data_IF_617014505469
#
_entry.id   IF_617014505469
#
_cell.length_a   1.000
_cell.length_b   1.000
_cell.length_c   1.000
_cell.angle_alpha   90.00
_cell.angle_beta   90.00
_cell.angle_gamma   90.00
#
_symmetry.space_group_name_H-M   'P 1'
#
loop_
_entity.id
_entity.type
_entity.pdbx_description
1 polymer ?
#
# COMPACT_ATOMS: atom_id res chain seq x y z
N UNK A 1 20.53 -9.03 14.48
CA UNK A 1 21.02 -7.97 13.51
C UNK A 1 20.35 -8.18 12.26
N UNK A 2 20.60 -9.00 11.21
CA UNK A 2 19.80 -9.39 10.29
C UNK A 2 18.49 -9.41 10.33
N UNK A 3 17.70 -9.64 11.58
CA UNK A 3 16.13 -10.09 12.00
C UNK A 3 15.86 -8.40 11.88
N UNK A 4 16.71 -7.66 12.57
CA UNK A 4 16.36 -5.93 12.43
C UNK A 4 16.07 -5.14 11.37
N UNK A 5 16.81 -5.16 10.53
CA UNK A 5 16.50 -4.59 9.31
C UNK A 5 15.24 -5.22 8.52
N UNK A 6 15.04 -6.71 8.77
CA UNK A 6 13.57 -7.16 8.26
C UNK A 6 12.44 -6.64 8.76
N UNK A 7 12.74 -5.59 10.01
CA UNK A 7 11.45 -5.13 10.85
C UNK A 7 11.10 -3.86 10.29
N UNK A 8 12.32 -2.72 9.56
CA UNK A 8 11.87 -1.91 9.10
C UNK A 8 11.42 -2.39 7.50
N UNK A 9 11.58 -3.78 6.79
CA UNK A 9 10.72 -3.66 6.09
C UNK A 9 9.15 -4.42 5.79
N UNK A 10 8.73 -5.21 7.14
CA UNK A 10 7.89 -5.59 7.22
C UNK A 10 6.85 -4.17 7.67
N UNK A 11 7.49 -3.78 8.55
CA UNK A 11 6.63 -2.02 8.61
C UNK A 11 6.67 -1.65 7.41
N UNK A 12 7.43 -0.95 6.58
CA UNK A 12 7.05 -0.52 4.70
C UNK A 12 6.18 -0.96 4.06
N UNK A 13 6.12 -2.58 4.21
CA UNK A 13 5.26 -3.25 3.19
C UNK A 13 3.64 -3.54 4.36
N UNK A 14 3.76 -3.33 5.48
CA UNK A 14 2.52 -2.87 6.30
C UNK A 14 1.93 -2.06 6.34
N UNK A 15 2.66 -1.07 5.61
CA UNK A 15 2.15 0.62 5.79
C UNK A 15 1.51 0.93 4.10
N UNK A 16 2.26 0.31 3.08
CA UNK A 16 1.51 0.23 2.15
C UNK A 16 0.29 0.17 2.19
N UNK A 17 -1.04 0.75 2.06
CA UNK A 17 -2.27 0.65 1.66
C UNK A 17 -3.29 -0.31 2.35
N UNK A 18 -3.87 0.59 3.36
CA UNK A 18 -5.47 0.34 3.88
C UNK A 18 -6.53 1.55 3.34
N UNK A 19 -6.83 1.78 2.43
CA UNK A 19 -7.82 2.78 2.21
C UNK A 19 -9.40 1.67 1.34
N UNK A 20 -9.51 0.61 2.00
CA UNK A 20 -11.11 0.38 1.07
C UNK A 20 -11.68 1.28 1.50
N UNK A 21 -12.08 2.61 1.12
CA UNK A 21 -13.44 2.94 0.95
C UNK A 21 -13.84 3.12 -0.94
N UNK A 22 -14.68 2.19 -0.89
CA UNK A 22 -15.86 2.47 -2.62
C UNK A 22 -15.51 4.14 -2.33
N UNK A 23 -14.61 4.25 -3.47
CA UNK A 23 -14.54 5.92 -3.41
C UNK A 23 -15.60 6.57 -3.82
N UNK A 24 -16.42 7.20 -4.04
CA UNK A 24 -17.76 7.86 -4.60
C UNK A 24 -17.31 8.31 -6.24
N UNK A 25 -17.08 7.32 -6.37
CA UNK A 25 -16.64 7.42 -8.13
C UNK A 25 -17.93 7.56 -8.85
N UNK A 26 -18.38 9.48 -9.01
CA UNK A 26 -19.69 9.41 -9.55
C UNK A 26 -20.12 8.59 -10.89
N UNK A 27 -19.58 7.58 -11.31
CA UNK A 27 -19.39 7.17 -12.59
C UNK A 27 -20.97 6.44 -12.71
N UNK A 28 -21.96 7.06 -12.81
CA UNK A 28 -23.33 5.92 -13.16
C UNK A 28 -22.61 6.19 -14.54
N UNK A 29 -22.20 4.04 -14.50
CA UNK A 29 -22.22 3.59 -15.41
C UNK A 29 -22.94 3.36 -17.36
N UNK A 30 -24.24 4.14 -17.23
CA UNK A 30 -24.56 4.79 -18.71
C UNK A 30 -23.98 5.20 -19.58
N UNK A 31 -23.28 4.56 -20.42
CA UNK A 31 -22.36 5.24 -21.36
C UNK A 31 -22.95 6.23 -22.76
N UNK A 32 -22.93 7.28 -21.88
CA UNK A 32 -22.97 8.55 -23.00
C UNK A 32 -21.29 8.84 -22.97
N UNK A 33 -20.85 8.10 -23.22
CA UNK A 33 -19.12 8.49 -23.09
C UNK A 33 -19.15 9.57 -24.29
N UNK A 34 -18.60 11.05 -23.87
CA UNK A 34 -18.42 12.63 -24.42
C UNK A 34 -17.97 13.21 -23.87
N UNK A 35 -17.00 12.92 -22.98
CA UNK A 35 -16.04 13.80 -22.07
C UNK A 35 -14.76 12.85 -21.82
N UNK A 36 -13.85 13.58 -22.85
CA UNK A 36 -12.30 13.03 -22.76
C UNK A 36 -11.73 13.81 -21.51
N UNK A 37 -12.92 14.12 -20.30
CA UNK A 37 -12.13 14.70 -19.39
C UNK A 37 -11.32 13.98 -18.04
N UNK A 38 -10.49 14.29 -17.75
CA UNK A 38 -9.54 13.30 -16.89
C UNK A 38 -10.24 14.09 -15.51
N UNK A 39 -10.67 13.38 -14.42
CA UNK A 39 -10.84 13.92 -13.10
C UNK A 39 -10.05 13.49 -12.27
N UNK A 40 -9.20 14.78 -11.15
CA UNK A 40 -8.27 13.65 -10.26
C UNK A 40 -9.17 14.63 -8.99
N UNK A 41 -8.96 12.95 -7.91
CA UNK A 41 -9.54 12.91 -6.41
C UNK A 41 -8.20 13.35 -5.74
N UNK A 42 -8.23 14.20 -5.03
CA UNK A 42 -6.99 14.29 -3.66
C UNK A 42 -7.76 13.64 -2.33
N UNK A 43 -6.92 12.80 -1.67
CA UNK A 43 -7.44 12.62 -0.55
C UNK A 43 -5.84 12.50 0.78
N UNK A 44 -6.49 13.19 1.84
CA UNK A 44 -5.46 13.05 3.11
C UNK A 44 -6.02 11.83 3.73
N UNK A 45 -5.38 10.98 4.54
CA UNK A 45 -5.78 9.50 4.68
C UNK A 45 -7.47 8.92 3.88
N UNK A 46 -8.46 9.06 4.52
CA UNK A 46 -9.67 8.84 4.16
C UNK A 46 -10.36 10.54 3.33
N UNK A 47 -10.10 11.20 3.79
CA UNK A 47 -10.80 12.53 3.97
C UNK A 47 -10.64 13.15 2.56
N UNK A 48 -11.48 13.57 1.57
CA UNK A 48 -11.24 14.42 0.21
C UNK A 48 -10.99 15.55 0.40
N UNK A 49 -9.84 16.07 0.19
CA UNK A 49 -9.33 17.26 0.38
C UNK A 49 -8.32 18.28 -0.49
N UNK A 50 -8.34 19.16 -0.85
CA UNK A 50 -8.01 19.87 -1.48
C UNK A 50 -6.21 20.34 -1.36
N UNK A 51 -4.98 19.99 -2.18
CA UNK A 51 -3.73 20.10 -1.58
C UNK A 51 -3.01 21.40 -1.43
N UNK A 52 -1.55 21.52 -1.62
CA UNK A 52 -1.16 22.29 -1.65
C UNK A 52 -0.93 23.17 -3.26
N UNK A 53 -0.49 22.00 -3.83
CA UNK A 53 0.00 22.46 -5.45
C UNK A 53 -0.53 21.31 -5.93
N UNK A 54 -0.64 21.94 -7.35
CA UNK A 54 -1.26 20.84 -8.70
C UNK A 54 -1.64 21.44 -9.30
N UNK A 55 -0.64 20.35 -10.51
CA UNK A 55 -0.21 20.85 -11.43
C UNK A 55 -0.41 19.34 -12.68
N UNK A 56 -0.87 20.02 -14.05
CA UNK A 56 -1.09 18.73 -14.98
C UNK A 56 -0.25 19.50 -16.24
N UNK A 57 -0.04 18.24 -17.22
CA UNK A 57 1.01 18.37 -18.67
C UNK A 57 0.11 17.58 -19.39
N UNK A 58 -0.10 18.13 -20.43
CA UNK A 58 -1.15 17.50 -21.77
C UNK A 58 0.40 16.88 -22.49
N UNK A 59 -0.29 15.86 -22.84
CA UNK A 59 1.21 14.89 -23.72
C UNK A 59 2.39 15.07 -22.45
N UNK A 60 3.44 14.36 -23.22
CA UNK A 60 4.42 14.24 -22.84
C UNK A 60 5.44 15.56 -22.54
N UNK A 61 5.28 16.22 -23.90
CA UNK A 61 6.10 17.96 -24.60
C UNK A 61 5.57 18.76 -24.06
N UNK A 62 4.33 18.87 -23.34
CA UNK A 62 3.01 19.90 -23.23
C UNK A 62 4.01 20.66 -22.15
N UNK A 63 3.11 22.10 -22.46
CA UNK A 63 3.95 23.15 -20.82
C UNK A 63 2.46 22.86 -19.22
N UNK A 64 3.35 22.70 -18.56
CA UNK A 64 2.43 22.43 -17.66
C UNK A 64 1.77 23.45 -17.01
N UNK A 65 0.66 23.37 -16.85
CA UNK A 65 -0.75 24.42 -15.98
C UNK A 65 -0.88 23.69 -14.70
N UNK A 66 -1.22 24.95 -14.06
CA UNK A 66 -1.34 24.75 -12.67
C UNK A 66 -2.96 24.82 -12.51
N UNK A 67 -3.26 23.57 -12.19
CA UNK A 67 -5.06 23.21 -11.51
C UNK A 67 -5.90 24.09 -10.13
N UNK A 68 -6.85 24.47 -10.65
CA UNK A 68 -7.67 24.68 -8.86
C UNK A 68 -8.45 24.10 -8.44
N UNK A 69 -8.54 23.15 -7.36
CA UNK A 69 -9.92 22.37 -6.80
C UNK A 69 -11.01 22.89 -6.68
N UNK A 70 -12.19 21.95 -6.45
CA UNK A 70 -13.08 22.62 -5.46
C UNK A 70 -13.40 21.33 -4.59
N UNK A 71 -12.97 21.45 -3.34
CA UNK A 71 -12.87 20.18 -2.60
C UNK A 71 -12.13 18.87 -2.58
N UNK A 72 -10.88 19.15 -3.08
CA UNK A 72 -10.01 17.87 -3.71
C UNK A 72 -10.72 17.54 -4.90
N UNK A 73 -11.06 18.12 -5.77
CA UNK A 73 -11.53 17.84 -7.16
C UNK A 73 -10.70 18.62 -7.63
N UNK A 74 -10.19 18.32 -9.14
CA UNK A 74 -9.52 18.75 -10.12
C UNK A 74 -10.07 18.53 -11.50
N UNK A 75 -9.83 19.17 -12.62
CA UNK A 75 -10.45 18.30 -13.94
C UNK A 75 -9.70 19.36 -14.77
N UNK A 76 -9.25 18.11 -16.01
CA UNK A 76 -9.04 19.06 -17.34
C UNK A 76 -9.22 18.16 -18.18
N UNK A 77 -9.09 18.93 -19.72
CA UNK A 77 -9.96 17.80 -20.98
C UNK A 77 -8.01 17.65 -21.84
N UNK A 78 -7.35 16.72 -21.54
CA UNK A 78 -6.36 16.28 -22.65
C UNK A 78 -6.73 16.44 -24.18
N UNK A 79 -5.68 17.55 -24.62
CA UNK A 79 -5.91 17.23 -25.95
C UNK A 79 -4.87 16.88 -26.92
N UNK A 80 -3.71 15.41 -26.24
CA UNK A 80 -2.99 15.46 -26.81
C UNK A 80 -3.35 13.99 -27.26
N UNK A 81 -2.53 13.90 -28.60
CA UNK A 81 -3.45 12.90 -29.91
C UNK A 81 -3.33 11.55 -29.48
N UNK A 82 -2.13 11.22 -28.32
CA UNK A 82 -1.64 10.14 -27.70
C UNK A 82 -2.33 9.87 -26.68
N UNK A 83 -3.08 10.60 -25.89
CA UNK A 83 -4.12 10.61 -24.40
C UNK A 83 -2.46 10.26 -23.46
N UNK A 84 -1.48 10.49 -23.34
CA UNK A 84 -0.71 11.11 -22.43
C UNK A 84 -0.90 12.05 -21.42
N UNK A 85 -0.92 12.12 -20.14
CA UNK A 85 -0.80 13.01 -19.25
C UNK A 85 -0.21 13.08 -18.51
N UNK A 86 0.75 14.25 -17.48
CA UNK A 86 1.19 13.87 -16.13
C UNK A 86 0.68 14.97 -15.10
N UNK A 87 0.86 14.53 -13.70
CA UNK A 87 0.20 15.39 -12.91
C UNK A 87 1.56 15.40 -11.80
N UNK A 88 1.49 16.92 -11.08
CA UNK A 88 2.36 17.00 -10.37
C UNK A 88 1.45 17.32 -8.97
N UNK A 89 1.56 16.74 -8.17
CA UNK A 89 0.82 17.07 -6.65
C UNK A 89 1.43 17.03 -5.81
N UNK A 90 1.31 18.55 -4.59
CA UNK A 90 1.85 18.45 -3.23
C UNK A 90 1.05 18.10 -2.29
N UNK A 91 1.16 17.83 -1.07
CA UNK A 91 0.37 17.49 0.03
C UNK A 91 1.46 18.32 1.04
N UNK A 92 0.86 19.48 2.02
CA UNK A 92 1.76 20.21 3.25
C UNK A 92 1.41 19.43 4.60
N UNK A 93 2.15 18.78 4.99
CA UNK A 93 1.50 18.86 6.74
C UNK A 93 2.48 18.94 7.88
N UNK A 94 2.06 19.10 8.96
CA UNK A 94 2.80 20.02 10.15
C UNK A 94 3.43 18.98 11.15
N UNK A 95 4.35 18.55 11.12
CA UNK A 95 4.75 17.51 11.91
C UNK A 95 5.43 18.37 13.58
N UNK A 96 3.97 17.89 14.22
CA UNK A 96 4.16 18.73 15.75
C UNK A 96 5.50 18.36 16.22
N UNK A 97 5.84 17.20 16.21
CA UNK A 97 7.48 16.53 17.01
C UNK A 97 8.70 17.05 16.17
N UNK A 98 8.78 17.92 15.21
CA UNK A 98 9.92 18.21 14.56
C UNK A 98 9.50 19.81 15.02
N UNK A 99 8.27 20.36 14.77
CA UNK A 99 7.92 21.40 14.78
C UNK A 99 7.98 22.35 13.14
N UNK A 100 8.57 21.30 12.11
CA UNK A 100 8.61 21.88 11.27
C UNK A 100 7.21 21.37 9.60
N UNK A 101 7.19 21.69 8.66
CA UNK A 101 6.29 21.35 8.13
C UNK A 101 7.30 20.21 6.49
N UNK A 102 6.47 19.34 6.17
CA UNK A 102 6.92 17.83 5.59
C UNK A 102 6.03 18.36 4.28
N UNK A 103 6.18 17.39 3.30
CA UNK A 103 5.78 17.53 1.78
C UNK A 103 6.09 16.17 1.27
N UNK A 104 4.56 15.94 0.89
CA UNK A 104 4.40 14.18 0.29
C UNK A 104 4.03 15.05 -1.46
N UNK A 105 4.62 14.72 -2.34
CA UNK A 105 4.61 15.04 -3.74
C UNK A 105 4.39 13.65 -4.48
N UNK A 106 3.76 13.62 -5.50
CA UNK A 106 2.96 12.93 -5.69
C UNK A 106 2.83 13.12 -7.38
N UNK A 107 3.48 12.72 -8.22
CA UNK A 107 4.14 12.78 -9.64
C UNK A 107 3.79 11.46 -10.18
N UNK A 108 2.43 11.26 -11.16
CA UNK A 108 1.51 10.57 -11.86
C UNK A 108 2.00 10.30 -13.80
N UNK A 109 2.17 9.95 -14.50
CA UNK A 109 2.21 9.69 -15.82
C UNK A 109 1.58 8.52 -16.11
N UNK A 110 0.39 9.21 -16.66
CA UNK A 110 -1.11 7.99 -17.44
C UNK A 110 -1.05 8.12 -18.58
N UNK A 111 -1.83 7.66 -19.02
CA UNK A 111 -2.54 7.75 -20.34
C UNK A 111 -4.08 7.49 -19.75
N UNK A 112 -5.31 8.34 -21.01
CA UNK A 112 -6.59 7.53 -20.70
C UNK A 112 -7.18 7.16 -21.37
N UNK A 113 -6.58 6.04 -21.70
CA UNK A 113 -6.94 4.87 -21.93
C UNK A 113 -6.70 3.53 -20.85
N UNK A 114 -5.87 4.09 -19.97
CA UNK A 114 -5.43 3.01 -18.44
C UNK A 114 -6.47 3.81 -17.33
N UNK A 115 -6.59 4.89 -17.22
CA UNK A 115 -7.59 5.78 -16.27
C UNK A 115 -7.88 7.22 -16.63
N UNK A 116 -9.25 7.50 -16.36
CA UNK A 116 -9.30 8.74 -16.61
C UNK A 116 -10.11 9.52 -15.09
N UNK A 117 -10.09 8.59 -14.37
CA UNK A 117 -10.09 9.22 -12.78
C UNK A 117 -8.92 8.24 -11.82
N UNK A 118 -8.14 9.70 -11.57
CA UNK A 118 -7.32 9.74 -10.91
C UNK A 118 -6.82 9.93 -9.44
N UNK A 119 -7.18 9.34 -8.38
CA UNK A 119 -7.20 8.83 -6.76
C UNK A 119 -5.70 9.19 -6.54
N UNK A 120 -5.89 11.03 -5.84
CA UNK A 120 -4.05 10.66 -5.31
C UNK A 120 -4.16 10.49 -3.92
N UNK A 121 -3.94 9.51 -2.98
CA UNK A 121 -3.62 9.30 -1.63
C UNK A 121 -2.52 9.86 -0.85
N UNK A 122 -2.64 10.91 -0.43
CA UNK A 122 -1.55 10.99 0.52
C UNK A 122 -1.83 10.58 1.66
N UNK A 123 -0.31 9.97 2.35
CA UNK A 123 -0.49 9.11 4.06
C UNK A 123 -1.00 10.08 4.90
N UNK A 124 -2.06 9.68 5.71
CA UNK A 124 -2.23 10.48 6.89
C UNK A 124 -1.76 9.50 8.27
N UNK A 125 -0.87 9.96 8.66
CA UNK A 125 -0.85 9.67 10.23
C UNK A 125 -1.20 10.57 11.02
N UNK A 126 -2.40 9.74 11.71
CA UNK A 126 -2.99 10.11 12.70
C UNK A 126 -2.04 10.79 13.90
N UNK A 127 -1.84 11.74 13.55
CA UNK A 127 -0.84 12.65 15.35
C UNK A 127 -2.06 11.89 16.57
N UNK A 128 -3.14 11.87 16.82
CA UNK A 128 -4.07 11.18 17.35
C UNK A 128 -5.11 10.21 17.00
N UNK A 129 -4.97 9.25 18.11
CA UNK A 129 -6.28 8.37 18.09
C UNK A 129 -7.17 8.58 18.65
N UNK A 130 -8.20 9.01 18.18
CA UNK A 130 -9.45 9.75 18.23
C UNK A 130 -10.68 8.56 19.41
N UNK A 131 -10.12 7.30 18.80
CA UNK A 131 -10.93 6.34 19.60
C UNK A 131 -10.24 5.40 20.09
N UNK A 132 -11.07 4.68 20.67
CA UNK A 132 -10.49 3.54 21.48
C UNK A 132 -11.97 2.56 21.76
N UNK A 133 -11.25 1.34 21.47
CA UNK A 133 -11.64 -0.36 21.59
C UNK A 133 -11.57 -0.55 22.76
N UNK A 134 -12.25 -0.89 23.55
CA UNK A 134 -12.12 -1.67 25.09
C UNK A 134 -12.89 -2.92 25.09
N UNK A 135 -12.01 -3.97 24.88
CA UNK A 135 -12.23 -5.33 24.51
C UNK A 135 -12.11 -6.05 25.73
N UNK A 136 -13.71 -6.58 26.36
CA UNK A 136 -13.41 -7.20 27.57
C UNK A 136 -13.57 -8.96 27.29
N UNK A 137 -12.51 -9.30 27.42
CA UNK A 137 -12.42 -11.09 27.51
C UNK A 137 -13.09 -11.52 28.57
N UNK A 138 -13.68 -12.87 28.18
CA UNK A 138 -14.15 -13.40 28.92
C UNK A 138 -13.13 -14.51 29.98
N UNK A 139 -13.83 -14.66 31.31
CA UNK A 139 -12.93 -15.68 32.26
C UNK A 139 -12.25 -16.41 31.71
N UNK A 140 -12.67 -17.06 30.65
CA UNK A 140 -11.89 -18.55 29.69
C UNK A 140 -10.41 -17.94 28.96
N UNK A 141 -10.47 -16.62 28.59
CA UNK A 141 -9.28 -16.14 28.62
C UNK A 141 -8.09 -16.07 29.57
N UNK A 142 -8.01 -16.36 30.40
CA UNK A 142 -7.64 -16.54 31.83
C UNK A 142 -6.49 -17.61 31.60
N UNK A 143 -5.15 -17.66 31.28
CA UNK A 143 -3.74 -17.93 31.02
C UNK A 143 -3.39 -18.50 29.04
N UNK A 144 -4.66 -17.36 28.68
CA UNK A 144 -4.42 -17.33 27.39
C UNK A 144 -3.82 -16.25 26.60
N UNK A 145 -3.17 -16.23 25.30
CA UNK A 145 -2.68 -14.61 24.86
C UNK A 145 -3.49 -14.55 23.36
N UNK A 146 -3.70 -13.02 22.64
CA UNK A 146 -3.95 -12.52 21.90
C UNK A 146 -3.54 -11.98 21.29
N UNK A 147 -3.87 -11.77 20.17
CA UNK A 147 -3.24 -10.64 18.94
C UNK A 147 -4.51 -10.16 18.55
N UNK A 148 -4.71 -8.86 18.74
CA UNK A 148 -5.80 -8.08 18.20
C UNK A 148 -5.48 -6.82 17.20
N UNK A 149 -6.44 -6.96 16.03
CA UNK A 149 -6.06 -6.24 15.03
C UNK A 149 -7.59 -5.28 14.75
N UNK A 150 -7.76 -4.12 14.39
CA UNK A 150 -8.59 -2.97 13.87
C UNK A 150 -8.14 -2.14 12.78
N UNK A 151 -8.18 -2.02 11.60
CA UNK A 151 -7.21 -1.41 10.86
C UNK A 151 -5.95 -1.53 10.81
N UNK A 152 -5.56 -0.23 11.44
CA UNK A 152 -3.93 -0.17 11.83
C UNK A 152 -3.70 -0.48 12.75
N UNK A 153 -4.31 -0.47 13.81
CA UNK A 153 -4.26 -0.73 15.20
C UNK A 153 -4.45 -1.93 15.67
N UNK A 154 -3.21 -2.40 16.56
CA UNK A 154 -2.92 -4.03 16.99
C UNK A 154 -2.03 -3.65 18.46
N UNK A 155 -2.56 -4.83 18.77
CA UNK A 155 -1.58 -5.02 20.20
C UNK A 155 -2.02 -6.29 20.37
N UNK A 156 -1.21 -7.10 21.44
CA UNK A 156 -0.53 -8.56 21.74
C UNK A 156 -0.71 -8.79 23.45
N UNK A 157 -2.23 -8.89 24.05
CA UNK A 157 -2.15 -8.84 25.70
C UNK A 157 -2.05 -10.28 25.73
N UNK A 158 -1.80 -10.43 27.06
CA UNK A 158 -2.15 -11.61 27.80
C UNK A 158 -2.37 -11.64 29.20
N UNK A 159 -3.35 -12.32 29.23
CA UNK A 159 -4.04 -12.81 30.30
C UNK A 159 -3.87 -13.37 31.51
N UNK A 160 -3.15 -12.93 32.05
CA UNK A 160 -2.44 -13.93 33.91
C UNK A 160 -4.15 -13.40 34.91
N UNK A 161 -4.77 -12.87 35.00
CA UNK A 161 -5.32 -12.39 36.18
C UNK A 161 -6.41 -11.95 35.60
N UNK A 162 -7.73 -11.38 36.27
CA UNK A 162 -8.81 -10.94 36.06
C UNK A 162 -8.87 -9.42 35.16
N UNK A 163 -7.73 -8.50 36.18
CA UNK A 163 -7.46 -7.52 35.67
C UNK A 163 -7.09 -7.53 33.96
N UNK A 164 -6.08 -8.39 33.76
CA UNK A 164 -5.76 -8.20 32.65
C UNK A 164 -6.73 -8.53 31.61
N UNK A 165 -8.19 -9.27 31.87
CA UNK A 165 -9.31 -9.11 30.58
C UNK A 165 -9.57 -7.81 30.55
N UNK A 166 -9.28 -6.94 30.35
CA UNK A 166 -9.81 -5.42 29.81
C UNK A 166 -8.35 -4.90 28.90
N UNK A 167 -8.69 -4.92 27.20
CA UNK A 167 -7.62 -4.26 26.83
C UNK A 167 -8.16 -3.53 25.76
N UNK A 168 -7.54 -2.07 26.33
CA UNK A 168 -7.51 -1.25 25.29
C UNK A 168 -7.05 -0.89 24.02
N UNK A 169 -7.75 -1.18 22.97
CA UNK A 169 -6.94 -0.58 21.68
C UNK A 169 -7.35 0.70 20.99
N UNK A 170 -6.21 1.55 20.45
CA UNK A 170 -5.90 2.74 20.18
C UNK A 170 -6.45 2.29 19.18
N UNK A 171 -7.97 3.53 18.29
CA UNK A 171 -8.22 2.85 16.84
C UNK A 171 -8.34 4.60 16.51
N UNK A 172 -8.37 4.50 15.29
CA UNK A 172 -9.08 5.50 13.86
C UNK A 172 -10.47 5.40 13.64
N UNK A 173 -11.44 6.34 14.38
CA UNK A 173 -12.73 6.23 13.87
C UNK A 173 -12.78 5.87 12.04
N UNK A 174 -13.65 5.17 11.66
CA UNK A 174 -14.11 4.14 10.89
C UNK A 174 -14.70 3.13 10.82
N UNK A 175 -14.47 2.55 9.69
CA UNK A 175 -15.01 0.99 10.02
C UNK A 175 -14.03 -0.01 8.94
N UNK A 176 -13.65 -0.96 9.71
CA UNK A 176 -12.58 -1.65 9.26
C UNK A 176 -12.69 -3.47 10.28
N UNK A 177 -12.48 -4.37 9.50
CA UNK A 177 -12.65 -5.61 10.52
C UNK A 177 -11.53 -5.67 11.50
N UNK A 178 -12.64 -5.68 12.79
CA UNK A 178 -12.14 -6.32 14.24
C UNK A 178 -11.32 -8.10 13.62
N UNK A 179 -9.98 -8.09 14.10
CA UNK A 179 -9.39 -9.43 14.08
C UNK A 179 -8.97 -9.86 15.36
N UNK A 180 -9.08 -11.28 15.89
CA UNK A 180 -8.03 -11.31 17.22
C UNK A 180 -8.23 -12.43 17.05
N UNK A 181 -7.07 -13.02 17.02
CA UNK A 181 -6.25 -14.31 17.02
C UNK A 181 -6.02 -14.95 18.50
N UNK A 182 -6.09 -16.09 19.06
CA UNK A 182 -6.16 -16.59 20.36
C UNK A 182 -5.52 -18.25 20.44
N UNK A 183 -5.31 -17.80 21.75
CA UNK A 183 -4.13 -19.23 21.95
C UNK A 183 -3.54 -19.48 22.99
N UNK A 184 -2.88 -20.48 23.46
CA UNK A 184 -2.33 -20.87 25.02
C UNK A 184 -0.99 -19.86 25.22
N UNK A 185 -0.91 -19.04 26.48
CA UNK A 185 0.37 -18.64 26.67
C UNK A 185 1.71 -19.34 26.21
N UNK A 186 2.34 -18.61 25.28
CA UNK A 186 3.67 -18.82 25.03
C UNK A 186 3.42 -20.31 23.68
N UNK A 187 2.32 -20.43 23.47
CA UNK A 187 2.42 -21.20 22.51
C UNK A 187 1.78 -20.45 21.01
N UNK A 188 1.54 -20.60 20.05
CA UNK A 188 1.02 -20.15 18.45
C UNK A 188 -0.22 -20.04 18.80
N UNK A 189 -0.82 -19.27 17.89
CA UNK A 189 -2.46 -18.57 18.27
C UNK A 189 -3.15 -20.09 17.64
N UNK A 190 -3.90 -20.64 17.84
CA UNK A 190 -4.67 -21.83 17.09
C UNK A 190 -6.37 -20.84 16.60
N UNK A 191 -6.78 -19.96 17.29
CA UNK A 191 -7.96 -19.57 17.08
C UNK A 191 -8.28 -18.30 16.62
N UNK A 192 -9.29 -17.36 15.83
CA UNK A 192 -9.49 -16.85 15.27
C UNK A 192 -11.09 -16.40 15.38
N UNK A 193 -11.41 -14.76 15.87
CA UNK A 193 -12.59 -14.45 15.62
C UNK A 193 -12.49 -13.00 15.21
N UNK A 194 -13.62 -13.37 13.81
CA UNK A 194 -13.43 -11.89 13.25
C UNK A 194 -14.84 -11.17 13.45
N UNK A 195 -14.66 -9.97 13.36
CA UNK A 195 -16.41 -9.24 13.30
C UNK A 195 -16.43 -8.13 12.04
N UNK A 196 -16.38 -8.39 11.02
CA UNK A 196 -16.59 -8.01 9.60
C UNK A 196 -17.14 -6.58 9.57
N UNK A 197 -16.40 -5.33 9.05
CA UNK A 197 -17.51 -4.07 8.70
C UNK A 197 -17.84 -3.74 10.15
N UNK A 198 -16.75 -3.44 10.87
CA UNK A 198 -17.09 -3.00 12.67
C UNK A 198 -16.20 -1.34 12.45
N UNK A 199 -17.79 -0.99 12.34
CA UNK A 199 -17.60 0.80 12.47
C UNK A 199 -17.71 1.36 13.81
N UNK A 200 -16.55 2.21 14.19
CA UNK A 200 -16.44 2.60 15.92
C UNK A 200 -16.41 4.32 15.07
N UNK A 201 -17.08 4.77 16.41
CA UNK A 201 -16.60 6.46 16.23
C UNK A 201 -15.61 7.02 17.02
N UNK A 202 -15.80 8.09 17.18
CA UNK A 202 -14.41 9.21 18.06
C UNK A 202 -15.27 8.80 19.67
N UNK A 203 -14.04 8.48 20.69
CA UNK A 203 -14.49 7.92 21.89
C UNK A 203 -14.35 6.96 22.12
N UNK A 204 -14.77 5.93 23.24
CA UNK A 204 -14.24 4.62 24.01
C UNK A 204 -15.89 3.96 23.36
N UNK A 205 -15.34 3.22 23.04
CA UNK A 205 -16.49 1.88 22.83
C UNK A 205 -16.11 0.62 23.30
N UNK A 206 -17.24 -0.49 24.02
CA UNK A 206 -16.87 -1.68 24.44
C UNK A 206 -17.01 -2.71 24.02
N UNK A 207 -16.70 -3.53 23.25
CA UNK A 207 -17.10 -4.80 23.26
C UNK A 207 -16.92 -6.08 24.31
N UNK A 208 -17.29 -7.31 24.09
CA UNK A 208 -17.45 -8.41 24.63
C UNK A 208 -17.06 -9.29 23.82
N UNK A 209 -16.04 -10.01 24.48
CA UNK A 209 -15.13 -11.51 23.58
C UNK A 209 -14.94 -12.30 24.25
N UNK A 210 -15.91 -13.20 23.91
CA UNK A 210 -16.55 -14.71 24.43
C UNK A 210 -15.23 -15.66 24.09
N UNK A 211 -14.73 -16.78 24.29
CA UNK A 211 -13.75 -17.90 24.04
C UNK A 211 -14.78 -18.59 22.75
N UNK A 212 -16.32 -18.85 22.81
CA UNK A 212 -17.43 -19.59 21.91
C UNK A 212 -17.14 -18.96 20.89
N UNK A 213 -16.76 -18.06 20.49
CA UNK A 213 -16.77 -16.90 19.13
C UNK A 213 -15.82 -17.33 18.05
N UNK A 214 -14.89 -17.50 18.48
CA UNK A 214 -13.88 -18.10 17.88
C UNK A 214 -14.04 -19.61 17.25
N UNK A 215 -13.25 -19.31 15.93
CA UNK A 215 -13.35 -20.55 15.49
C UNK A 215 -11.80 -21.32 15.25
N UNK A 216 -11.74 -22.54 15.13
CA UNK A 216 -10.15 -23.01 14.79
C UNK A 216 -10.41 -22.72 13.87
N UNK A 217 -8.56 -22.03 13.39
CA UNK A 217 -7.58 -21.59 12.05
C UNK A 217 -6.64 -22.42 11.74
N UNK A 218 -6.30 -22.93 10.33
CA UNK A 218 -5.05 -23.36 10.36
C UNK A 218 -4.40 -22.73 9.50
N UNK A 219 -3.20 -23.27 9.46
CA UNK A 219 -2.09 -22.69 8.90
C UNK A 219 -1.36 -22.57 7.40
N UNK A 220 -1.01 -22.30 6.67
CA UNK A 220 -0.37 -22.43 5.35
C UNK A 220 1.47 -21.94 5.50
N UNK A 221 1.81 -22.38 4.53
CA UNK A 221 3.69 -22.42 4.55
C UNK A 221 3.79 -21.88 2.93
N UNK A 222 4.71 -20.26 2.99
CA UNK A 222 5.20 -20.05 2.13
C UNK A 222 6.59 -20.21 1.97
N UNK A 223 7.15 -20.76 0.85
CA UNK A 223 8.84 -21.59 0.52
C UNK A 223 8.63 -21.06 -0.69
N UNK A 224 10.41 -21.60 -0.69
CA UNK A 224 10.79 -21.52 -2.09
C UNK A 224 11.98 -22.29 -2.39
N UNK A 225 12.23 -22.60 -3.90
CA UNK A 225 13.86 -23.50 -3.73
C UNK A 225 14.71 -22.54 -4.39
N UNK A 226 14.41 -21.19 -4.29
CA UNK A 226 15.63 -20.04 -4.52
C UNK A 226 17.17 -20.14 -3.78
N UNK A 227 18.23 -20.18 -3.78
CA UNK A 227 18.99 -20.47 -2.85
C UNK A 227 19.14 -18.88 -1.99
N UNK A 228 19.18 -18.60 -0.83
CA UNK A 228 19.50 -17.61 -0.15
C UNK A 228 18.41 -16.43 -0.25
N UNK A 229 16.75 -17.31 -0.70
CA UNK A 229 16.13 -16.33 -0.49
C UNK A 229 14.99 -16.59 0.26
N UNK A 230 14.40 -15.87 1.25
CA UNK A 230 13.26 -15.79 1.75
C UNK A 230 11.46 -16.26 2.05
N UNK A 231 10.71 -16.67 1.60
CA UNK A 231 9.55 -16.28 1.58
C UNK A 231 8.88 -16.58 2.47
N UNK A 232 7.59 -15.58 2.94
CA UNK A 232 6.75 -15.56 3.84
C UNK A 232 5.59 -14.77 3.25
N UNK A 233 4.29 -15.31 4.23
CA UNK A 233 3.27 -14.33 3.78
C UNK A 233 2.40 -13.36 4.85
N UNK A 234 1.53 -12.75 4.62
CA UNK A 234 0.83 -11.71 5.33
C UNK A 234 -0.71 -12.25 4.71
N UNK A 235 -1.33 -11.16 5.66
CA UNK A 235 -3.14 -11.67 5.32
C UNK A 235 -3.64 -9.87 5.56
N UNK A 236 -4.58 -9.33 4.68
CA UNK A 236 -5.27 -8.06 4.77
C UNK A 236 -6.70 -8.76 4.68
N UNK A 237 -7.07 -8.65 6.19
CA UNK A 237 -8.38 -9.08 6.33
C UNK A 237 -9.52 -8.07 5.77
N UNK A 238 -10.27 -8.63 4.76
CA UNK A 238 -11.79 -7.28 4.16
C UNK A 238 -10.92 -6.16 3.70
N UNK A 239 -9.63 -6.54 2.99
CA UNK A 239 -8.90 -5.71 2.31
C UNK A 239 -8.75 -4.13 3.43
N UNK A 240 -8.86 -4.42 4.76
CA UNK A 240 -8.39 -2.87 5.60
C UNK A 240 -7.38 -3.79 7.04
N UNK A 241 -7.45 -4.97 7.52
CA UNK A 241 -7.13 -4.82 8.82
C UNK A 241 -5.99 -6.32 8.25
N UNK A 242 -4.78 -5.81 8.28
CA UNK A 242 -3.87 -6.22 8.52
C UNK A 242 -2.86 -6.88 9.75
N UNK A 243 -3.00 -8.28 8.87
CA UNK A 243 -2.70 -9.42 9.96
C UNK A 243 -0.96 -10.14 10.08
N UNK A 244 -0.09 -9.69 10.94
CA UNK A 244 1.09 -9.91 11.22
C UNK A 244 1.48 -10.94 12.32
N UNK A 245 1.33 -12.30 12.22
CA UNK A 245 2.38 -12.64 13.64
C UNK A 245 3.45 -13.95 13.19
N UNK A 246 3.96 -14.29 14.03
CA UNK A 246 4.54 -14.95 13.70
C UNK A 246 4.27 -16.63 14.37
N UNK A 247 4.10 -17.46 13.66
CA UNK A 247 4.04 -18.84 14.12
C UNK A 247 5.56 -20.19 14.10
N UNK A 248 5.52 -20.65 15.03
CA UNK A 248 6.78 -21.78 14.43
C UNK A 248 6.37 -22.38 13.31
N UNK A 249 7.65 -23.10 12.53
CA UNK A 249 8.31 -23.56 11.72
C UNK A 249 7.88 -22.68 10.40
N UNK A 250 7.70 -21.33 10.22
CA UNK A 250 7.77 -20.51 9.72
C UNK A 250 5.94 -20.23 9.29
N UNK A 251 4.88 -20.75 9.69
CA UNK A 251 3.79 -21.14 9.24
C UNK A 251 3.18 -19.27 9.29
N UNK A 252 1.75 -19.34 8.57
CA UNK A 252 0.99 -18.45 8.66
C UNK A 252 -0.23 -18.35 8.70
N UNK A 253 -1.10 -17.43 9.06
CA UNK A 253 -2.53 -17.59 9.53
C UNK A 253 -3.16 -18.00 8.17
N UNK A 254 -4.37 -19.06 7.82
CA UNK A 254 -5.14 -19.08 7.11
C UNK A 254 -6.44 -18.81 7.80
N UNK A 255 -7.21 -18.18 6.88
CA UNK A 255 -8.56 -17.88 7.31
C UNK A 255 -9.79 -19.15 7.04
N UNK A 256 -10.04 -19.55 7.81
CA UNK A 256 -11.15 -20.50 7.31
C UNK A 256 -11.95 -20.45 6.53
N UNK A 257 -12.55 -21.19 5.47
CA UNK A 257 -13.49 -21.27 4.28
C UNK A 257 -14.88 -20.52 4.63
N UNK A 258 -15.61 -20.96 5.73
CA UNK A 258 -16.27 -20.16 6.56
C UNK A 258 -16.51 -18.89 6.47
N UNK A 259 -15.60 -18.39 6.83
CA UNK A 259 -15.22 -17.03 7.76
C UNK A 259 -14.57 -16.38 6.41
N UNK A 260 -14.29 -17.23 5.05
CA UNK A 260 -13.92 -15.99 4.63
C UNK A 260 -14.56 -15.05 3.79
N UNK A 261 -13.99 -13.79 3.17
CA UNK A 261 -14.66 -12.91 2.17
C UNK A 261 -13.73 -13.17 1.07
N UNK A 262 -14.46 -12.36 -0.30
CA UNK A 262 -13.63 -12.03 -1.15
C UNK A 262 -13.12 -10.77 -1.16
N UNK A 263 -12.99 -10.29 -0.09
CA UNK A 263 -11.98 -9.36 0.23
C UNK A 263 -10.86 -9.15 0.90
N UNK A 264 -10.55 -10.51 1.43
CA UNK A 264 -9.82 -11.01 2.14
C UNK A 264 -8.38 -11.67 1.25
N UNK A 265 -7.35 -10.84 1.27
CA UNK A 265 -6.23 -10.68 0.82
C UNK A 265 -5.04 -11.05 1.19
N UNK A 266 -4.26 -12.20 0.93
CA UNK A 266 -2.83 -12.65 1.05
C UNK A 266 -1.70 -11.99 -0.04
N UNK A 267 -1.08 -11.86 0.76
CA UNK A 267 0.42 -11.36 0.11
C UNK A 267 1.21 -12.37 0.06
N UNK A 268 1.72 -13.62 -0.75
CA UNK A 268 2.92 -13.78 -0.88
C UNK A 268 3.94 -13.44 -1.20
N UNK A 269 5.06 -13.28 -0.47
CA UNK A 269 6.11 -12.60 -0.77
C UNK A 269 7.37 -13.35 -0.50
N UNK A 270 8.65 -12.89 -1.31
CA UNK A 270 9.61 -13.81 -1.64
C UNK A 270 10.62 -12.53 -1.63
N UNK A 271 11.86 -12.40 -0.89
CA UNK A 271 12.78 -12.13 -0.66
C UNK A 271 14.31 -12.40 -1.26
N UNK A 272 14.94 -12.16 -1.74
CA UNK A 272 16.44 -12.17 -1.66
C UNK A 272 17.28 -11.00 -2.32
N UNK A 273 18.69 -11.29 -0.98
CA UNK A 273 19.74 -10.22 -0.96
C UNK A 273 20.52 -10.69 -1.78
N UNK A 274 21.21 -9.64 -2.73
CA UNK A 274 22.45 -9.65 -3.34
C UNK A 274 23.29 -9.02 -2.73
N UNK A 275 24.00 -9.47 -2.18
CA UNK A 275 25.13 -8.93 -1.06
C UNK A 275 26.31 -8.61 -1.83
N UNK A 276 26.93 -9.70 -3.01
CA UNK A 276 27.79 -8.19 -3.97
C UNK A 276 27.49 -6.98 -4.48
N UNK A 277 26.39 -7.00 -4.37
CA UNK A 277 25.79 -5.34 -5.26
C UNK A 277 25.11 -4.85 -4.04
N UNK A 278 24.57 -5.05 -2.85
CA UNK A 278 24.01 -4.54 -1.82
C UNK A 278 22.47 -4.19 -2.66
N UNK A 279 22.16 -5.38 -3.27
CA UNK A 279 20.30 -4.54 -3.62
C UNK A 279 19.42 -5.92 -2.62
N UNK A 280 18.34 -5.47 -2.50
CA UNK A 280 17.60 -6.46 -2.03
C UNK A 280 16.47 -6.32 -3.71
N UNK A 281 15.71 -7.69 -3.28
CA UNK A 281 14.94 -8.26 -4.09
C UNK A 281 13.57 -8.33 -3.99
N UNK A 282 12.51 -7.79 -4.15
CA UNK A 282 11.04 -8.50 -3.24
C UNK A 282 10.45 -8.28 -4.60
N UNK A 283 9.72 -9.84 -4.71
CA UNK A 283 8.85 -9.95 -5.44
C UNK A 283 7.31 -10.22 -4.38
N UNK A 284 6.59 -9.56 -4.73
CA UNK A 284 4.83 -9.95 -3.69
C UNK A 284 3.95 -10.33 -4.78
N UNK A 285 3.20 -11.56 -4.57
CA UNK A 285 1.65 -11.90 -5.37
C UNK A 285 0.77 -12.06 -4.27
N UNK A 286 -0.44 -11.48 -4.72
CA UNK A 286 -1.54 -11.09 -3.98
C UNK A 286 -2.31 -12.48 -4.55
N UNK A 287 -2.89 -12.87 -3.43
CA UNK A 287 -4.30 -14.16 -3.61
C UNK A 287 -5.64 -13.70 -2.46
N UNK A 288 -6.56 -14.38 -3.08
CA UNK A 288 -7.93 -14.41 -2.29
C UNK A 288 -7.28 -14.99 -1.52
N UNK A 289 -6.89 -16.98 -1.68
CA UNK A 289 -6.77 -17.51 -0.78
C UNK A 289 -5.48 -18.63 -0.90
N UNK A 290 -4.64 -18.91 -0.27
CA UNK A 290 -3.65 -19.79 -0.27
C UNK A 290 -3.68 -21.30 -0.44
N UNK A 291 -3.12 -22.08 -0.75
CA UNK A 291 -2.64 -22.88 -0.96
C UNK A 291 -2.08 -23.76 0.40
N UNK A 292 -2.11 -24.88 1.03
CA UNK A 292 -1.46 -25.51 2.69
C UNK A 292 -0.18 -25.44 2.38
N UNK A 293 0.51 -25.26 1.17
CA UNK A 293 1.86 -24.99 0.38
C UNK A 293 2.34 -24.31 -0.43
N UNK A 294 2.49 -22.82 -0.36
CA UNK A 294 2.37 -21.99 -1.44
C UNK A 294 4.34 -21.79 -1.76
N UNK A 295 4.65 -22.54 -2.96
CA UNK A 295 5.86 -22.64 -3.72
C UNK A 295 6.30 -21.23 -4.34
N UNK A 296 7.17 -20.08 -3.83
CA UNK A 296 7.49 -19.20 -4.83
C UNK A 296 8.80 -19.06 -5.00
N UNK A 297 8.87 -19.32 -6.70
CA UNK A 297 9.81 -20.12 -7.15
C UNK A 297 10.60 -18.73 -8.15
N UNK A 298 9.27 -17.60 -8.36
CA UNK A 298 9.70 -16.53 -9.44
C UNK A 298 10.27 -15.15 -8.38
N UNK A 299 11.64 -14.66 -8.72
CA UNK A 299 11.61 -13.47 -8.35
C UNK A 299 11.55 -12.44 -9.54
N UNK A 300 11.52 -10.98 -9.28
CA UNK A 300 11.53 -10.26 -10.06
C UNK A 300 12.49 -10.67 -11.25
N UNK A 301 11.75 -10.73 -12.62
CA UNK A 301 12.44 -11.07 -13.66
C UNK A 301 14.24 -10.74 -13.70
N UNK A 302 14.97 -11.86 -13.63
CA UNK A 302 16.77 -12.07 -13.32
C UNK A 302 17.13 -11.60 -14.24
N UNK A 303 16.50 -10.88 -15.42
CA UNK A 303 16.86 -10.23 -16.45
C UNK A 303 16.75 -8.20 -16.06
N UNK A 304 15.60 -8.10 -15.04
CA UNK A 304 15.61 -6.89 -14.85
C UNK A 304 16.66 -6.30 -14.06
N UNK A 305 17.21 -5.32 -14.73
CA UNK A 305 19.02 -4.68 -14.26
C UNK A 305 18.19 -3.71 -13.54
N UNK A 306 18.63 -3.10 -12.61
CA UNK A 306 18.81 -2.37 -11.25
C UNK A 306 18.79 -0.96 -12.05
N UNK A 307 17.58 -0.02 -11.86
CA UNK A 307 17.38 0.94 -12.57
C UNK A 307 18.44 1.91 -11.80
N UNK A 308 18.93 3.05 -12.45
CA UNK A 308 19.88 4.16 -12.19
C UNK A 308 19.51 5.71 -12.62
N UNK A 309 19.94 6.15 -11.46
CA UNK A 309 19.26 7.09 -11.05
C UNK A 309 20.28 8.57 -11.14
N UNK A 310 20.26 9.38 -11.66
CA UNK A 310 21.46 10.41 -12.10
C UNK A 310 21.00 11.95 -12.53
N UNK A 311 21.23 12.76 -12.17
CA UNK A 311 20.94 14.20 -12.66
C UNK A 311 19.33 14.30 -12.30
N UNK A 312 18.53 14.00 -12.21
CA UNK A 312 17.21 13.88 -11.56
C UNK A 312 16.34 13.14 -12.55
N UNK A 313 17.28 11.83 -13.32
CA UNK A 313 16.68 11.10 -14.22
C UNK A 313 17.08 9.77 -14.07
N UNK A 314 15.94 9.07 -14.61
CA UNK A 314 16.29 7.79 -13.50
C UNK A 314 16.28 6.67 -15.67
N UNK A 315 17.01 5.85 -15.50
CA UNK A 315 17.16 5.05 -16.81
C UNK A 315 16.86 3.64 -16.20
N UNK A 316 16.46 2.96 -17.07
CA UNK A 316 16.18 1.53 -16.82
C UNK A 316 15.66 0.43 -18.03
N UNK A 317 15.61 -0.60 -18.14
CA UNK A 317 15.04 -1.39 -18.95
C UNK A 317 13.33 -1.60 -18.67
N UNK A 318 12.86 -2.57 -19.71
CA UNK A 318 11.56 -2.99 -19.50
C UNK A 318 11.42 -4.22 -18.51
N UNK A 319 10.17 -4.31 -17.61
CA UNK A 319 10.42 -5.40 -16.94
C UNK A 319 9.25 -6.32 -17.38
N UNK A 320 9.69 -7.75 -17.55
CA UNK A 320 9.03 -8.31 -18.51
C UNK A 320 8.62 -9.60 -16.56
N UNK A 321 6.72 -9.29 -16.61
CA UNK A 321 6.95 -10.55 -15.53
C UNK A 321 7.04 -12.03 -15.70
N UNK A 322 7.20 -12.23 -16.99
CA UNK A 322 6.89 -13.82 -17.12
C UNK A 322 6.19 -14.53 -16.71
N UNK A 323 4.73 -14.28 -16.41
CA UNK A 323 4.23 -14.67 -16.07
C UNK A 323 3.06 -14.78 -16.99
N UNK A 324 2.26 -15.74 -17.08
CA UNK A 324 1.14 -15.79 -18.41
C UNK A 324 -0.42 -14.99 -17.97
N UNK A 325 -0.47 -14.46 -18.83
CA UNK A 325 -1.52 -13.58 -19.34
C UNK A 325 -1.21 -12.53 -18.05
N UNK A 326 -0.61 -11.48 -17.62
CA UNK A 326 -0.05 -10.51 -16.99
C UNK A 326 1.25 -9.63 -17.90
N UNK A 327 0.81 -8.46 -17.49
CA UNK A 327 1.25 -7.50 -18.11
C UNK A 327 1.66 -6.30 -17.34
N UNK A 328 2.89 -5.48 -17.45
CA UNK A 328 2.90 -4.39 -16.81
C UNK A 328 1.90 -3.25 -16.95
N UNK A 329 1.84 -2.83 -15.45
CA UNK A 329 0.69 -2.03 -15.33
C UNK A 329 1.32 -0.41 -15.28
N UNK A 330 1.89 -0.36 -14.18
CA UNK A 330 3.00 0.65 -13.83
C UNK A 330 4.17 0.56 -13.27
N UNK A 331 5.44 1.47 -13.36
CA UNK A 331 6.28 1.78 -12.13
C UNK A 331 6.03 2.19 -11.16
N UNK A 332 6.31 2.41 -10.04
CA UNK A 332 6.91 3.15 -8.76
C UNK A 332 7.52 3.33 -8.19
N UNK A 333 8.10 4.53 -8.19
CA UNK A 333 9.36 4.59 -7.22
C UNK A 333 9.40 5.72 -6.19
N UNK A 334 10.43 5.42 -4.93
CA UNK A 334 10.25 6.71 -3.97
C UNK A 334 11.57 7.25 -3.84
N UNK A 335 11.81 8.69 -3.58
CA UNK A 335 12.74 9.51 -3.27
C UNK A 335 12.52 9.96 -2.07
N UNK A 336 13.42 10.00 -1.40
CA UNK A 336 13.56 11.30 0.09
C UNK A 336 14.35 11.89 0.35
N UNK A 337 14.23 13.18 0.86
CA UNK A 337 15.55 13.91 1.25
C UNK A 337 16.08 13.47 2.12
N UNK A 338 17.23 13.66 2.74
CA UNK A 338 18.21 13.30 4.13
C UNK A 338 17.78 13.25 5.41
N UNK A 339 16.51 14.03 5.50
CA UNK A 339 16.03 14.59 7.06
C UNK A 339 14.38 13.60 6.80
N UNK A 340 13.69 13.00 5.57
CA UNK A 340 12.41 12.64 5.19
C UNK A 340 11.30 13.86 5.24
N UNK A 341 11.24 14.84 5.27
CA UNK A 341 10.81 15.97 5.47
C UNK A 341 10.28 16.74 4.06
N UNK A 342 11.23 15.81 3.00
CA UNK A 342 10.22 15.77 1.59
C UNK A 342 10.23 14.58 1.06
N UNK A 343 8.92 14.01 0.47
CA UNK A 343 9.03 12.69 -0.18
C UNK A 343 8.33 12.66 -1.64
N UNK A 344 9.24 12.04 -2.66
CA UNK A 344 8.52 12.18 -3.77
C UNK A 344 7.80 10.89 -4.13
N UNK A 345 6.61 10.08 -4.42
CA UNK A 345 6.23 8.99 -4.87
C UNK A 345 6.17 9.68 -6.75
N UNK A 346 6.62 8.42 -7.71
CA UNK A 346 6.64 8.89 -9.00
C UNK A 346 6.48 7.43 -9.37
N UNK A 347 4.53 7.38 -10.08
CA UNK A 347 4.00 6.62 -10.70
C UNK A 347 3.69 6.98 -12.36
N UNK A 348 4.68 5.80 -13.48
CA UNK A 348 5.00 5.76 -14.50
C UNK A 348 3.87 4.78 -15.05
N UNK A 349 3.40 5.07 -15.63
CA UNK A 349 2.11 4.00 -16.41
C UNK A 349 2.50 3.17 -17.57
N UNK A 350 2.46 2.31 -17.63
CA UNK A 350 2.50 1.22 -19.12
C UNK A 350 2.60 2.07 -20.23
N UNK A 351 1.31 2.52 -20.42
CA UNK A 351 0.56 3.38 -21.72
C UNK A 351 1.46 4.67 -21.75
N UNK A 352 1.68 5.28 -20.75
CA UNK A 352 2.32 6.65 -21.05
C UNK A 352 4.06 6.28 -20.92
N UNK A 353 4.86 5.37 -20.85
CA UNK A 353 5.60 4.91 -20.99
C UNK A 353 6.04 4.12 -22.57
N UNK A 354 5.06 3.81 -23.14
CA UNK A 354 4.94 3.00 -24.62
C UNK A 354 5.97 1.70 -24.60
N UNK A 355 5.94 1.29 -25.44
CA UNK A 355 6.89 -0.03 -25.96
C UNK A 355 8.32 -0.17 -26.66
N UNK A 356 8.78 0.62 -25.39
CA UNK A 356 10.47 0.54 -25.77
C UNK A 356 11.19 -0.30 -24.47
N UNK A 357 12.29 -1.06 -25.46
CA UNK A 357 13.35 -2.04 -24.64
C UNK A 357 13.72 -0.91 -23.20
N UNK A 358 13.59 0.12 -23.03
CA UNK A 358 14.33 0.92 -22.24
C UNK A 358 13.87 2.25 -22.16
N UNK A 359 13.68 3.00 -20.53
CA UNK A 359 13.22 4.15 -20.48
C UNK A 359 14.12 4.88 -20.02
N UNK A 360 13.93 6.29 -19.63
CA UNK A 360 14.41 7.32 -19.31
C UNK A 360 13.29 8.39 -19.03
N UNK A 361 13.48 8.80 -17.98
CA UNK A 361 12.31 9.46 -17.48
C UNK A 361 12.84 10.70 -16.17
N UNK A 362 13.03 11.80 -16.84
CA UNK A 362 13.24 12.95 -16.05
C UNK A 362 12.34 13.59 -15.11
N UNK A 363 12.54 13.88 -13.88
CA UNK A 363 12.09 14.41 -13.15
C UNK A 363 11.45 15.85 -13.55
N UNK A 364 9.96 16.33 -13.22
CA UNK A 364 9.47 17.73 -14.02
C UNK A 364 10.36 18.94 -13.10
N UNK A 365 10.96 19.90 -13.91
CA UNK A 365 11.26 21.45 -13.58
C UNK A 365 10.00 22.36 -13.32
N UNK A 366 8.78 22.33 -12.38
CA UNK A 366 7.57 23.24 -12.33
C UNK A 366 8.55 24.90 -12.08
N UNK A 367 9.52 25.49 -11.72
CA UNK A 367 10.08 26.48 -11.79
C UNK A 367 9.30 27.90 -12.04
N UNK A 368 8.69 27.46 -13.47
CA UNK A 368 8.01 28.59 -14.16
C UNK A 368 6.96 28.76 -13.78
N UNK A 369 5.92 28.04 -13.07
CA UNK A 369 5.07 28.15 -12.33
C UNK A 369 4.67 28.99 -11.17
N UNK A 370 2.93 29.82 -11.05
CA UNK A 370 2.96 30.31 -10.22
C UNK A 370 2.73 29.23 -8.77
N UNK A 371 3.22 29.87 -7.28
CA UNK A 371 3.18 28.83 -6.30
C UNK A 371 4.34 27.88 -6.35
N UNK A 372 4.92 27.63 -7.28
CA UNK A 372 6.10 26.48 -7.21
C UNK A 372 6.84 26.73 -5.82
N UNK A 373 7.24 25.82 -5.26
CA UNK A 373 8.24 25.91 -4.43
C UNK A 373 9.10 25.36 -5.02
N UNK A 374 10.88 26.04 -4.51
CA UNK A 374 12.08 25.33 -4.95
C UNK A 374 12.50 24.13 -4.31
N UNK A 375 11.94 23.75 -3.05
CA UNK A 375 12.14 22.70 -1.80
C UNK A 375 11.40 21.51 -2.92
N UNK A 376 10.44 22.02 -3.58
CA UNK A 376 9.75 20.37 -4.27
C UNK A 376 10.45 19.86 -5.57
N UNK A 377 11.58 20.70 -6.50
CA UNK A 377 12.70 19.90 -7.46
C UNK A 377 13.49 18.74 -6.58
N UNK A 378 13.59 17.92 -6.78
CA UNK A 378 14.61 16.64 -5.94
C UNK A 378 16.03 16.90 -5.78
N UNK A 379 16.82 17.15 -4.71
CA UNK A 379 17.97 17.43 -4.74
C UNK A 379 18.52 16.34 -3.88
N UNK A 380 18.20 15.51 -4.63
CA UNK A 380 18.81 13.64 -4.18
C UNK A 380 19.84 13.22 -4.84
N UNK A 381 20.84 11.94 -4.65
CA UNK A 381 21.27 11.41 -5.03
C UNK A 381 21.03 10.00 -5.01
N UNK A 382 19.56 9.40 -4.93
CA UNK A 382 19.46 8.08 -5.00
C UNK A 382 17.84 8.20 -4.34
N UNK A 383 17.44 6.74 -5.22
CA UNK A 383 16.23 6.32 -4.46
C UNK A 383 15.91 5.45 -3.32
N UNK A 384 14.88 5.16 -2.61
CA UNK A 384 14.83 4.23 -2.24
C UNK A 384 14.24 3.30 -2.50
N UNK A 385 13.29 2.71 -3.07
CA UNK A 385 12.99 1.63 -3.99
C UNK A 385 12.38 1.84 -5.36
N UNK A 386 12.32 0.98 -6.78
CA UNK A 386 12.01 0.29 -7.25
C UNK A 386 11.48 0.25 -7.76
N UNK A 387 9.91 -0.04 -7.97
CA UNK A 387 8.74 -1.25 -7.93
C UNK A 387 8.15 -1.09 -9.41
N UNK A 388 7.95 -2.64 -10.25
CA UNK A 388 7.15 -2.76 -11.38
C UNK A 388 5.51 -3.38 -10.59
N UNK A 389 4.69 -3.46 -11.24
CA UNK A 389 3.42 -3.65 -10.48
C UNK A 389 2.78 -4.15 -12.01
N UNK A 390 2.29 -5.62 -11.71
CA UNK A 390 2.00 -6.18 -12.98
C UNK A 390 0.75 -6.85 -12.42
N UNK A 391 0.17 -7.20 -13.63
CA UNK A 391 -1.22 -7.94 -13.88
C UNK A 391 -2.18 -7.78 -14.65
N UNK A 392 -3.47 -7.99 -15.02
CA UNK A 392 -4.48 -8.86 -15.65
C UNK A 392 -5.24 -7.47 -15.86
N UNK A 393 -5.82 -6.92 -14.94
CA UNK A 393 -6.64 -5.97 -15.05
C UNK A 393 -6.15 -4.78 -16.04
N UNK A 394 -7.24 -4.03 -16.93
CA UNK A 394 -7.04 -3.23 -17.64
C UNK A 394 -7.15 -1.84 -17.37
N UNK A 395 -8.18 -1.32 -16.31
CA UNK A 395 -7.71 -0.59 -15.37
C UNK A 395 -6.77 -0.01 -14.38
N UNK A 396 -6.11 0.33 -14.56
CA UNK A 396 -4.71 0.94 -13.62
C UNK A 396 -5.42 1.62 -12.54
N UNK A 397 -6.29 1.97 -12.03
CA UNK A 397 -7.09 2.68 -10.86
C UNK A 397 -7.22 1.63 -9.67
N UNK A 398 -7.12 0.45 -10.31
CA UNK A 398 -7.44 -0.63 -9.12
C UNK A 398 -6.43 -1.61 -8.72
N UNK A 399 -5.29 -0.85 -9.24
CA UNK A 399 -3.35 -1.60 -8.73
C UNK A 399 -3.44 -0.63 -7.76
N UNK A 400 -3.88 0.75 -7.90
CA UNK A 400 -3.74 1.60 -6.97
C UNK A 400 -3.87 1.36 -5.04
N UNK A 401 -4.77 -0.02 -5.08
CA UNK A 401 -5.36 -0.86 -3.56
C UNK A 401 -4.71 -2.16 -4.44
N UNK A 402 -4.49 -2.85 -3.39
CA UNK A 402 -3.51 -4.18 -3.45
C UNK A 402 -5.41 -5.49 -3.95
N UNK A 403 -4.94 -6.07 -5.07
CA UNK A 403 -6.22 -7.13 -5.36
C UNK A 403 -5.34 -8.31 -5.65
N UNK A 404 -6.24 -9.44 -5.67
CA UNK A 404 -6.03 -10.66 -6.37
C UNK A 404 -5.77 -10.41 -7.75
N UNK A 405 -4.45 -11.40 -7.62
CA UNK A 405 -3.28 -11.62 -9.37
C UNK A 405 -3.14 -10.08 -9.13
N UNK A 406 -2.52 -9.36 -8.18
CA UNK A 406 -2.09 -8.03 -8.32
C UNK A 406 -0.68 -8.73 -8.29
N UNK A 407 0.52 -8.27 -9.05
CA UNK A 407 1.82 -8.64 -8.66
C UNK A 407 2.78 -7.39 -8.52
N UNK A 408 3.58 -7.28 -7.72
CA UNK A 408 4.46 -6.35 -7.06
C UNK A 408 6.19 -7.20 -7.29
N UNK A 409 6.98 -5.91 -8.14
CA UNK A 409 8.52 -6.66 -8.46
C UNK A 409 9.57 -5.29 -7.95
N UNK A 410 9.82 -5.67 -6.78
CA UNK A 410 10.74 -4.49 -5.71
C UNK A 410 12.20 -4.63 -6.25
N UNK A 411 13.11 -3.52 -6.15
CA UNK A 411 14.66 -3.39 -6.09
C UNK A 411 14.71 -2.13 -5.21
N UNK A 412 15.46 -2.73 -4.28
CA UNK A 412 15.94 -1.22 -2.80
C UNK A 412 17.13 -1.54 -2.77
N UNK A 413 17.69 -0.35 -2.23
CA UNK A 413 19.07 -0.28 -1.42
C UNK A 413 19.36 -0.68 -0.30
#
# INVERSE_FOLDING_TARGET
MRKLSMFFMILAIGLLFVSCATLPIDGDGNGDDITNQVVINTFIGLVRESVEFLAYQDGKDGTWTKLSSTNGVYTFTPESADGNFSIYAVNEWYDPWNEEFNYDIQVMNLNTTEGKEVPIIFEYWPDTFDATLNLNFGNDFIGKSAGTFYGIGHGFPWFSTVDDLIFQLEAIPGTYDLVILAGDQNEDFSKIYIDRDRSIAAGTEIENISWSDFTDFTTYIATTTINDADAWGSLLVGGTTPIFTWFEDNSQVKIPQSLSSSDDLYALSLSHYNSENSVYRLFTKFTNYPSDIETLNTLPSTNWATPTFSDNTFTWNQYDPQISNHELRFYNTSLANSDWTIVWMIVLSSGWLGSADSYEYEIPDLSGLEGWNASWYPDVDSYHHFEAVSGNEDDLTKYLDQMDGMEESIISY
#
